data_IF_066676462090
#
_entry.id   IF_066676462090
#
_cell.length_a   1.000
_cell.length_b   1.000
_cell.length_c   1.000
_cell.angle_alpha   90.00
_cell.angle_beta   90.00
_cell.angle_gamma   90.00
#
_symmetry.space_group_name_H-M   'P 1'
#
loop_
_entity.id
_entity.type
_entity.pdbx_description
1 polymer ?
#
# COMPACT_ATOMS: atom_id res chain seq x y z
N UNK A 1 26.51 13.27 4.89
CA UNK A 1 25.65 13.21 4.26
C UNK A 1 24.89 11.87 4.17
N UNK A 2 25.02 10.88 3.82
CA UNK A 2 24.27 9.68 4.29
C UNK A 2 23.98 9.45 5.71
N UNK A 3 24.87 9.45 6.75
CA UNK A 3 24.11 9.21 8.12
C UNK A 3 22.97 10.55 8.66
N UNK A 4 23.33 11.95 7.80
CA UNK A 4 22.11 12.60 8.39
C UNK A 4 20.88 12.32 7.94
N UNK A 5 20.40 11.91 6.18
CA UNK A 5 19.55 11.44 5.40
C UNK A 5 18.84 10.23 6.30
N UNK A 6 20.07 9.37 6.82
CA UNK A 6 19.21 7.92 7.79
C UNK A 6 18.73 8.26 8.76
N UNK A 7 19.34 9.29 9.44
CA UNK A 7 19.26 10.34 10.91
C UNK A 7 18.17 10.68 10.93
N UNK A 8 17.16 11.69 10.32
CA UNK A 8 16.67 12.60 10.39
C UNK A 8 15.31 11.51 9.40
N UNK A 9 15.68 10.54 8.02
CA UNK A 9 14.50 10.16 7.33
C UNK A 9 14.39 11.26 6.47
N UNK A 10 14.55 12.65 6.34
CA UNK A 10 14.38 13.37 5.20
C UNK A 10 14.77 12.96 3.73
N UNK A 11 14.18 13.00 3.14
CA UNK A 11 14.72 13.05 1.66
C UNK A 11 15.53 14.13 1.15
N UNK A 12 17.07 14.07 0.09
CA UNK A 12 17.28 15.35 0.08
C UNK A 12 17.45 15.37 -1.18
N UNK A 13 17.43 16.54 -1.96
CA UNK A 13 17.18 16.81 -3.45
C UNK A 13 18.88 17.11 -3.86
N UNK A 14 19.47 16.51 -4.22
CA UNK A 14 20.30 17.26 -5.56
C UNK A 14 19.93 17.85 -6.76
N UNK A 15 20.59 18.87 -6.98
CA UNK A 15 20.45 20.19 -8.55
C UNK A 15 21.79 19.92 -9.17
N UNK A 16 21.64 20.03 -10.49
CA UNK A 16 22.54 20.32 -11.43
C UNK A 16 22.53 21.37 -12.09
N UNK A 17 22.80 22.55 -12.26
CA UNK A 17 23.00 24.11 -13.30
C UNK A 17 21.10 24.65 -12.55
N UNK A 18 20.83 24.15 -11.50
CA UNK A 18 20.04 24.95 -10.65
C UNK A 18 18.40 23.96 -11.03
N UNK A 19 18.92 22.78 -11.39
CA UNK A 19 17.58 22.40 -11.95
C UNK A 19 17.96 20.64 -10.26
N UNK A 20 16.19 20.58 -10.13
CA UNK A 20 16.20 19.16 -9.54
C UNK A 20 16.76 17.84 -10.49
N UNK A 21 17.91 17.18 -9.93
CA UNK A 21 17.90 15.43 -10.83
C UNK A 21 17.55 14.96 -10.01
N UNK A 22 18.17 14.42 -9.20
CA UNK A 22 18.33 13.39 -7.92
C UNK A 22 17.83 13.12 -6.79
N UNK A 23 16.83 12.37 -6.36
CA UNK A 23 16.34 12.51 -4.56
C UNK A 23 17.00 11.29 -3.90
N UNK A 24 18.09 11.56 -2.89
CA UNK A 24 18.55 10.95 -2.19
C UNK A 24 17.79 10.37 -0.83
N UNK A 25 17.32 9.34 -0.44
CA UNK A 25 15.99 8.74 0.39
C UNK A 25 16.57 7.85 1.24
N UNK A 26 16.59 7.80 2.64
CA UNK A 26 16.63 6.19 3.31
C UNK A 26 15.84 5.57 2.58
N UNK A 27 16.47 4.04 2.90
CA UNK A 27 15.47 2.63 2.16
C UNK A 27 14.54 2.72 2.82
N UNK A 28 14.67 2.03 4.62
CA UNK A 28 13.69 2.26 5.04
C UNK A 28 11.82 3.61 4.83
N UNK A 29 12.37 4.36 4.83
CA UNK A 29 12.03 5.39 4.30
C UNK A 29 11.30 5.19 3.00
N UNK A 30 11.78 4.61 2.30
CA UNK A 30 11.62 4.47 0.68
C UNK A 30 10.70 3.26 0.72
N UNK A 31 10.64 2.12 1.51
CA UNK A 31 10.19 1.13 1.65
C UNK A 31 8.47 1.47 2.28
N UNK A 32 8.59 2.08 3.35
CA UNK A 32 7.14 2.72 4.24
C UNK A 32 6.30 3.45 3.05
N UNK A 33 6.76 4.66 2.34
CA UNK A 33 6.01 5.01 1.29
C UNK A 33 5.10 3.99 0.14
N UNK A 34 6.09 3.30 -0.09
CA UNK A 34 5.63 2.47 -1.12
C UNK A 34 4.79 1.53 -0.57
N UNK A 35 4.70 0.85 0.77
CA UNK A 35 3.49 0.19 1.50
C UNK A 35 2.24 1.10 1.85
N UNK A 36 2.42 2.74 2.10
CA UNK A 36 1.25 3.41 1.95
C UNK A 36 0.98 4.03 0.69
N UNK A 37 1.62 3.94 -0.13
CA UNK A 37 0.89 4.19 -1.35
C UNK A 37 0.20 3.02 -1.93
N UNK A 38 0.38 1.67 -1.74
CA UNK A 38 -0.06 0.36 -1.85
C UNK A 38 -1.36 -0.36 -1.17
N UNK A 39 -1.70 0.83 -0.03
CA UNK A 39 -2.55 0.64 0.69
C UNK A 39 -3.60 1.37 0.34
N UNK A 40 -3.14 2.86 -0.37
CA UNK A 40 -3.81 3.96 -1.08
C UNK A 40 -4.66 3.69 -2.03
N UNK A 41 -3.94 2.50 -2.99
CA UNK A 41 -4.31 1.97 -4.17
C UNK A 41 -5.31 0.55 -4.03
N UNK A 42 -5.21 0.24 -2.53
CA UNK A 42 -6.05 -1.18 -2.34
C UNK A 42 -7.93 -0.43 -2.13
N UNK A 43 -7.75 0.36 -1.07
CA UNK A 43 -8.88 1.64 -0.24
C UNK A 43 -9.41 1.99 -1.78
N UNK A 44 -8.80 2.41 -2.81
CA UNK A 44 -9.33 3.40 -3.94
C UNK A 44 -9.88 2.57 -4.95
N UNK A 45 -9.25 1.12 -4.93
CA UNK A 45 -9.49 0.31 -5.71
C UNK A 45 -11.30 -0.11 -4.97
N UNK A 46 -11.59 -0.77 -3.53
CA UNK A 46 -12.40 -0.92 -3.06
C UNK A 46 -13.29 0.38 -2.78
N UNK A 47 -13.09 1.72 -2.54
CA UNK A 47 -13.94 2.61 -2.76
C UNK A 47 -14.77 2.61 -4.06
N UNK A 48 -14.26 2.01 -5.75
CA UNK A 48 -14.79 2.25 -6.89
C UNK A 48 -15.27 0.92 -6.95
N UNK A 49 -14.84 -0.51 -5.93
CA UNK A 49 -16.00 -1.29 -6.35
C UNK A 49 -17.36 -1.21 -5.66
N UNK A 50 -17.20 -0.64 -4.22
CA UNK A 50 -18.83 -0.06 -3.88
C UNK A 50 -19.63 0.72 -4.40
N UNK A 51 -18.95 1.42 -5.05
CA UNK A 51 -19.89 2.70 -5.43
C UNK A 51 -20.56 1.47 -7.09
N UNK A 52 -19.56 0.81 -7.65
CA UNK A 52 -20.32 0.21 -8.77
C UNK A 52 -21.15 -1.03 -8.25
N UNK A 53 -21.30 -1.38 -6.82
CA UNK A 53 -22.48 -2.36 -6.72
C UNK A 53 -21.33 -3.59 -6.38
N UNK A 54 -20.16 -3.64 -6.97
CA UNK A 54 -19.03 -4.88 -6.57
C UNK A 54 -18.56 -5.57 -5.20
N UNK A 55 -19.65 -5.48 -4.30
CA UNK A 55 -19.18 -6.39 -3.09
C UNK A 55 -20.29 -7.11 -2.95
N UNK A 56 -20.10 -7.92 -1.57
CA UNK A 56 -21.20 -8.70 -0.87
C UNK A 56 -21.09 -8.89 0.56
N UNK A 57 -22.23 -8.82 1.13
CA UNK A 57 -22.34 -8.87 2.83
C UNK A 57 -21.57 -10.33 3.00
N UNK A 58 -20.78 -9.69 4.27
CA UNK A 58 -19.78 -10.56 4.92
C UNK A 58 -20.44 -11.95 5.59
N UNK A 59 -21.27 -11.56 6.38
CA UNK A 59 -21.90 -12.81 6.79
C UNK A 59 -21.90 -13.65 5.49
N UNK A 60 -22.60 -13.63 4.59
CA UNK A 60 -22.95 -14.51 3.65
C UNK A 60 -21.93 -15.25 3.33
N UNK A 61 -20.68 -14.11 3.04
CA UNK A 61 -19.56 -15.13 2.77
C UNK A 61 -18.61 -15.81 3.42
N UNK A 62 -18.92 -15.71 4.68
CA UNK A 62 -18.49 -16.66 5.52
C UNK A 62 -19.08 -17.88 6.04
N UNK A 63 -20.75 -17.99 5.72
CA UNK A 63 -21.59 -19.07 6.24
C UNK A 63 -20.94 -19.82 4.65
N UNK A 64 -20.80 -19.19 3.66
CA UNK A 64 -20.63 -20.13 2.75
C UNK A 64 -19.24 -20.56 2.67
N UNK A 65 -18.45 -19.99 2.95
CA UNK A 65 -17.00 -20.53 3.31
C UNK A 65 -17.06 -21.66 3.89
N UNK A 66 -17.81 -21.54 5.19
CA UNK A 66 -18.04 -22.85 6.18
C UNK A 66 -18.66 -24.15 5.54
N UNK A 67 -19.33 -23.82 5.05
CA UNK A 67 -20.68 -24.88 4.22
C UNK A 67 -19.51 -25.64 3.02
N UNK A 68 -18.59 -24.99 2.27
CA UNK A 68 -17.72 -25.73 1.36
C UNK A 68 -16.37 -26.02 2.53
N UNK A 69 -16.10 -25.75 4.12
CA UNK A 69 -15.21 -26.64 4.74
C UNK A 69 -15.78 -27.70 4.65
N UNK A 70 -17.03 -27.88 5.29
CA UNK A 70 -17.81 -29.11 5.92
C UNK A 70 -17.63 -30.33 4.22
N UNK A 71 -18.47 -29.67 3.56
CA UNK A 71 -18.54 -30.38 2.19
C UNK A 71 -17.34 -31.21 1.84
N UNK A 72 -15.88 -30.23 1.62
CA UNK A 72 -14.49 -31.14 1.79
C UNK A 72 -13.65 -32.19 3.27
N UNK A 73 -14.63 -32.39 3.67
CA UNK A 73 -13.98 -32.91 5.41
C UNK A 73 -15.36 -34.39 5.11
N UNK A 74 -16.53 -34.30 4.30
CA UNK A 74 -16.88 -35.37 3.78
C UNK A 74 -16.89 -36.39 3.12
#
# INVERSE_FOLDING_TARGET
MVKTITESGEPVLITQNGKARVVVQDAQCYEDQQQTLALLKILALGQKDIRAGNFRDADAFFAELDAEGESRSS
#
